data_IF_299422992405
#
_entry.id   IF_299422992405
#
_cell.length_a   1.000
_cell.length_b   1.000
_cell.length_c   1.000
_cell.angle_alpha   90.00
_cell.angle_beta   90.00
_cell.angle_gamma   90.00
#
_symmetry.space_group_name_H-M   'P 1'
#
loop_
_entity.id
_entity.type
_entity.pdbx_description
1 polymer ?
#
# COMPACT_ATOMS: atom_id res chain seq x y z
N UNK A 1 -2.93 24.78 -9.49
CA UNK A 1 -3.48 24.11 -8.87
C UNK A 1 -3.40 23.68 -7.27
N UNK A 2 -4.77 23.22 -6.45
CA UNK A 2 -4.32 22.29 -5.14
C UNK A 2 -3.64 21.06 -5.60
N UNK A 3 -2.63 20.66 -4.60
CA UNK A 3 -2.49 19.30 -4.40
C UNK A 3 -3.20 18.58 -2.99
N UNK A 4 -4.39 18.34 -4.18
CA UNK A 4 -5.55 17.61 -3.17
C UNK A 4 -5.87 15.61 -3.26
N UNK A 5 -4.86 15.05 -2.93
CA UNK A 5 -5.43 14.09 -2.95
C UNK A 5 -7.22 12.75 -2.18
N UNK A 6 -7.61 12.50 -3.22
CA UNK A 6 -9.22 12.08 -3.14
C UNK A 6 -8.96 10.64 -3.55
N UNK A 7 -10.05 10.19 -3.33
CA UNK A 7 -10.40 8.57 -3.80
C UNK A 7 -11.14 8.56 -4.93
N UNK A 8 -10.05 7.63 -5.97
CA UNK A 8 -10.58 7.78 -7.33
C UNK A 8 -10.06 6.13 -8.12
N UNK A 9 -10.96 5.99 -8.87
CA UNK A 9 -10.88 4.61 -9.17
C UNK A 9 -9.74 4.41 -10.59
N UNK A 10 -8.56 3.80 -10.34
CA UNK A 10 -7.65 3.69 -10.81
C UNK A 10 -7.67 2.04 -11.65
N UNK A 11 -7.88 1.96 -13.30
CA UNK A 11 -7.59 1.26 -13.80
C UNK A 11 -6.48 0.98 -14.86
N UNK A 12 -5.41 -0.48 -14.68
CA UNK A 12 -4.54 -1.19 -15.11
C UNK A 12 -5.08 -2.02 -16.31
N UNK A 13 -4.59 -2.67 -16.90
CA UNK A 13 -4.68 -4.13 -17.56
C UNK A 13 -5.10 -5.51 -16.56
N UNK A 14 -4.82 -5.32 -15.68
CA UNK A 14 -4.64 -6.70 -14.93
C UNK A 14 -5.36 -6.29 -13.32
N UNK A 15 -5.33 -5.20 -13.30
CA UNK A 15 -6.15 -5.17 -12.06
C UNK A 15 -7.02 -3.14 -11.89
N UNK A 16 -7.61 -3.14 -11.17
CA UNK A 16 -8.36 -2.10 -10.42
C UNK A 16 -7.85 -1.65 -9.10
N UNK A 17 -7.36 -0.05 -8.89
CA UNK A 17 -7.50 0.23 -7.49
C UNK A 17 -8.64 0.62 -7.25
N UNK A 18 -9.82 0.16 -6.39
CA UNK A 18 -10.74 0.96 -6.16
C UNK A 18 -10.74 1.08 -4.76
N UNK A 19 -11.72 2.66 -4.33
CA UNK A 19 -11.66 3.32 -3.33
C UNK A 19 -12.27 1.92 -2.46
N UNK A 20 -11.48 1.90 -1.13
CA UNK A 20 -11.69 0.43 -0.02
C UNK A 20 -12.63 0.41 0.20
N UNK A 21 -13.86 -0.46 0.46
CA UNK A 21 -15.07 -0.12 0.95
C UNK A 21 -15.55 -1.89 1.49
N UNK A 22 -16.59 -1.97 2.35
CA UNK A 22 -16.91 -3.62 2.00
C UNK A 22 -17.23 -4.31 1.86
N UNK A 23 -17.86 -3.85 0.64
CA UNK A 23 -17.72 -4.56 -0.80
C UNK A 23 -16.49 -5.53 -0.33
N UNK A 24 -15.66 -5.23 -0.72
CA UNK A 24 -14.34 -5.70 -0.99
C UNK A 24 -13.62 -7.04 0.30
N UNK A 25 -15.03 -6.73 1.31
CA UNK A 25 -14.38 -7.54 2.35
C UNK A 25 -13.91 -8.98 2.02
N UNK A 26 -15.13 -9.87 1.71
CA UNK A 26 -15.08 -10.90 1.45
C UNK A 26 -13.53 -11.28 0.42
N UNK A 27 -13.22 -10.70 -0.34
CA UNK A 27 -12.03 -11.21 -1.03
C UNK A 27 -10.91 -10.72 -0.56
N UNK A 28 -10.75 -9.66 0.40
CA UNK A 28 -9.68 -9.24 1.25
C UNK A 28 -9.54 -10.38 2.46
N UNK A 29 -10.63 -10.71 3.16
CA UNK A 29 -10.45 -11.60 4.08
C UNK A 29 -9.95 -13.49 3.52
N UNK A 30 -10.48 -13.42 2.81
CA UNK A 30 -10.06 -14.82 2.16
C UNK A 30 -8.73 -15.06 1.59
N UNK A 31 -7.98 -13.80 1.32
CA UNK A 31 -6.32 -13.70 1.13
C UNK A 31 -5.73 -13.02 2.46
N UNK A 32 -6.24 -12.82 3.38
CA UNK A 32 -5.46 -11.73 4.15
C UNK A 32 -5.46 -12.39 5.45
N UNK A 33 -5.71 -13.96 5.53
CA UNK A 33 -5.69 -14.53 7.00
C UNK A 33 -4.22 -15.06 7.39
N UNK A 34 -3.53 -15.59 6.50
CA UNK A 34 -1.48 -15.64 6.97
C UNK A 34 -0.89 -14.80 7.75
N UNK A 35 -0.53 -14.65 8.79
CA UNK A 35 0.03 -14.23 9.47
C UNK A 35 1.83 -14.11 8.59
N UNK A 36 2.56 -14.28 8.18
CA UNK A 36 3.34 -14.38 7.05
C UNK A 36 3.37 -13.22 6.43
N UNK A 37 2.04 -13.19 5.94
CA UNK A 37 1.96 -11.81 4.90
C UNK A 37 2.11 -11.04 5.64
N UNK A 38 1.18 -10.52 6.77
CA UNK A 38 0.96 -9.51 7.45
C UNK A 38 2.85 -9.20 8.42
N UNK A 39 3.69 -10.18 8.44
CA UNK A 39 4.94 -9.65 8.94
C UNK A 39 5.36 -8.47 9.09
N UNK A 40 5.38 -7.46 8.27
CA UNK A 40 6.23 -6.34 8.24
C UNK A 40 5.00 -5.37 8.28
N UNK A 41 4.16 -5.66 8.38
CA UNK A 41 2.97 -5.05 8.35
C UNK A 41 2.11 -4.60 10.00
N UNK A 42 1.64 -3.37 11.10
CA UNK A 42 1.53 -3.38 12.17
C UNK A 42 0.37 -4.01 12.70
N UNK A 43 -0.03 -5.01 12.06
CA UNK A 43 -1.27 -6.38 12.69
C UNK A 43 -0.79 -7.61 12.32
N UNK A 44 -1.48 -8.65 12.81
CA UNK A 44 -1.44 -9.81 11.84
C UNK A 44 -2.85 -9.93 10.50
N UNK A 45 -2.65 -11.22 10.44
CA UNK A 45 -3.49 -11.12 9.59
C UNK A 45 -5.07 -11.25 9.85
N UNK A 46 -5.76 -11.59 9.17
CA UNK A 46 -7.31 -11.67 10.01
C UNK A 46 -7.92 -12.47 10.25
N UNK A 47 -8.35 -12.81 11.49
CA UNK A 47 -8.71 -13.66 12.46
C UNK A 47 -10.34 -14.44 11.83
N UNK A 48 -11.21 -13.26 11.67
CA UNK A 48 -12.29 -13.48 10.90
C UNK A 48 -12.59 -12.53 10.02
N UNK A 49 -14.21 -12.59 9.29
CA UNK A 49 -14.48 -11.26 8.35
C UNK A 49 -15.24 -10.36 9.24
N UNK A 50 -15.21 -10.30 10.45
CA UNK A 50 -15.70 -9.53 11.11
C UNK A 50 -14.83 -7.86 11.21
N UNK A 51 -13.75 -8.89 11.65
CA UNK A 51 -11.98 -8.26 11.61
C UNK A 51 -11.47 -7.38 11.00
N UNK A 52 -11.84 -8.39 9.41
CA UNK A 52 -11.57 -7.35 8.16
C UNK A 52 -12.49 -6.55 8.25
N UNK A 53 -13.77 -6.79 8.41
CA UNK A 53 -14.81 -5.34 8.10
C UNK A 53 -13.89 -4.26 8.85
N UNK A 54 -14.09 -4.36 10.03
CA UNK A 54 -13.46 -3.20 11.40
C UNK A 54 -12.18 -3.03 10.60
N UNK A 55 -11.53 -3.69 9.95
CA UNK A 55 -9.92 -2.80 9.40
C UNK A 55 -9.84 -2.43 8.19
N UNK A 56 -11.18 -2.21 7.00
CA UNK A 56 -11.58 -1.43 6.19
C UNK A 56 -12.26 -0.42 6.82
N UNK A 57 -13.14 -0.40 7.80
CA UNK A 57 -14.35 0.60 8.62
C UNK A 57 -12.87 1.85 9.13
N UNK A 58 -11.69 1.53 9.87
CA UNK A 58 -10.72 1.90 10.48
C UNK A 58 -9.83 2.90 9.33
N UNK A 59 -9.14 2.17 8.22
CA UNK A 59 -8.79 2.38 7.31
C UNK A 59 -9.33 3.44 6.40
N UNK A 60 -10.83 3.47 6.43
CA UNK A 60 -11.67 4.56 5.67
C UNK A 60 -11.74 5.67 6.46
N UNK A 61 -11.58 5.81 8.18
CA UNK A 61 -11.30 6.65 8.86
C UNK A 61 -10.71 7.56 9.17
N UNK A 62 -9.45 6.99 9.11
CA UNK A 62 -7.97 7.40 8.85
C UNK A 62 -7.92 8.38 8.05
N UNK A 63 -8.04 9.82 8.67
CA UNK A 63 -7.72 11.28 8.54
C UNK A 63 -6.28 11.04 7.36
N UNK A 64 -6.18 12.05 6.22
CA UNK A 64 -4.83 11.79 6.01
C UNK A 64 -4.30 10.56 5.06
N UNK A 65 -5.28 9.87 4.68
CA UNK A 65 -4.72 8.07 4.13
C UNK A 65 -6.42 8.26 3.19
N UNK A 66 -6.03 7.51 2.29
CA UNK A 66 -6.59 7.44 0.84
C UNK A 66 -6.21 5.91 0.64
N UNK A 67 -7.34 4.70 1.18
CA UNK A 67 -7.37 3.23 0.89
C UNK A 67 -7.92 2.94 -0.27
N UNK A 68 -7.50 1.91 -0.94
CA UNK A 68 -7.40 1.54 -2.24
C UNK A 68 -7.42 -0.12 -1.74
N UNK A 69 -8.44 -0.65 -2.29
CA UNK A 69 -8.74 -2.26 -2.69
C UNK A 69 -8.15 -2.55 -3.84
N UNK A 70 -6.73 -3.31 -3.94
CA UNK A 70 -6.56 -4.16 -5.32
C UNK A 70 -7.69 -4.91 -6.04
N UNK A 71 -8.18 -4.71 -6.83
CA UNK A 71 -9.21 -5.63 -7.58
C UNK A 71 -8.59 -6.36 -8.88
N UNK A 72 -8.16 -7.83 -8.90
CA UNK A 72 -7.54 -8.40 -9.79
C UNK A 72 -8.93 -8.54 -10.87
N UNK A 73 -8.75 -8.42 -12.15
CA UNK A 73 -9.51 -8.07 -13.14
C UNK A 73 -10.24 -9.31 -13.41
N UNK A 74 -9.01 -10.57 -13.61
CA UNK A 74 -9.44 -11.92 -14.25
C UNK A 74 -10.99 -12.98 -13.50
N UNK A 75 -10.54 -12.43 -12.38
CA UNK A 75 -11.46 -13.19 -11.30
C UNK A 75 -12.75 -12.04 -10.74
N UNK A 76 -12.53 -10.48 -10.84
CA UNK A 76 -13.57 -9.71 -9.88
C UNK A 76 -13.50 -9.29 -8.92
N UNK A 77 -12.31 -9.69 -7.71
CA UNK A 77 -11.99 -10.01 -6.12
C UNK A 77 -10.79 -9.37 -6.05
N UNK A 78 -11.21 -8.86 -5.01
CA UNK A 78 -10.11 -7.95 -4.01
C UNK A 78 -9.19 -9.06 -3.44
N UNK A 79 -7.77 -8.66 -3.65
CA UNK A 79 -6.19 -9.39 -3.36
C UNK A 79 -5.39 -9.05 -2.66
N UNK A 80 -5.82 -7.69 -2.60
CA UNK A 80 -4.61 -6.83 -1.34
C UNK A 80 -5.55 -5.34 -1.24
N UNK A 81 -4.78 -4.39 -0.75
CA UNK A 81 -4.54 -3.52 -0.59
C UNK A 81 -3.64 -2.46 -0.14
N UNK A 82 -3.76 -0.79 -1.01
CA UNK A 82 -2.66 -0.55 -0.43
C UNK A 82 -3.68 1.54 0.03
N UNK A 83 -2.02 2.11 0.45
CA UNK A 83 -3.05 3.42 0.51
C UNK A 83 -2.30 4.62 0.05
N UNK A 84 -2.42 5.56 -0.46
CA UNK A 84 -1.81 7.25 -0.04
C UNK A 84 -1.71 7.45 1.32
N UNK A 85 -1.04 7.94 2.10
CA UNK A 85 -0.77 8.47 3.12
C UNK A 85 0.64 9.61 3.49
N UNK A 86 1.18 10.37 4.54
CA UNK A 86 1.83 11.26 4.93
C UNK A 86 1.66 12.27 3.94
N UNK A 87 0.13 12.42 3.56
CA UNK A 87 0.28 13.75 2.22
C UNK A 87 0.56 15.34 3.05
N UNK A 88 1.30 15.61 2.47
CA UNK A 88 2.33 16.83 2.67
C UNK A 88 1.34 17.52 1.33
N UNK A 89 0.26 18.39 1.60
CA UNK A 89 0.02 19.45 0.66
C UNK A 89 0.74 20.27 0.03
N UNK A 90 1.30 21.20 0.97
CA UNK A 90 2.59 22.44 0.77
C UNK A 90 3.30 21.98 0.25
N UNK A 91 3.71 20.80 0.34
CA UNK A 91 4.62 20.30 -0.29
C UNK A 91 4.93 19.36 -1.58
N UNK A 92 3.57 19.22 -1.87
CA UNK A 92 3.51 17.84 -2.84
C UNK A 92 4.18 16.66 -3.05
N UNK A 93 4.29 16.09 -1.89
CA UNK A 93 4.21 14.85 -1.73
C UNK A 93 3.36 13.96 -0.64
N UNK A 94 3.83 12.55 -1.08
CA UNK A 94 2.69 11.81 -0.04
C UNK A 94 3.69 10.36 -0.45
N UNK A 95 3.42 9.48 0.62
CA UNK A 95 3.82 8.14 0.69
C UNK A 95 2.64 7.04 0.25
N UNK A 96 2.83 6.17 -0.33
CA UNK A 96 2.67 4.95 -0.89
C UNK A 96 2.87 3.84 0.14
N UNK A 97 1.46 3.49 1.07
CA UNK A 97 2.10 2.44 2.28
C UNK A 97 1.00 1.33 2.72
N UNK A 98 1.20 1.08 3.77
CA UNK A 98 0.25 0.11 3.88
C UNK A 98 -0.04 -1.33 2.83
N UNK A 99 0.81 -1.48 2.05
CA UNK A 99 0.97 -2.38 1.01
C UNK A 99 0.76 -4.08 1.22
N UNK A 100 -0.37 -4.64 1.45
CA UNK A 100 0.00 -6.32 0.78
C UNK A 100 -0.97 -6.51 0.46
N UNK A 101 -0.69 -7.81 -0.51
CA UNK A 101 -1.15 -8.73 -1.34
C UNK A 101 -1.66 -9.94 -1.28
N UNK A 102 -2.64 -10.76 -1.63
CA UNK A 102 -2.53 -12.29 -1.30
C UNK A 102 -1.49 -12.84 -2.09
N UNK A 103 -1.24 -14.21 -1.15
CA UNK A 103 0.23 -14.79 -1.59
C UNK A 103 0.43 -15.00 -2.93
N UNK A 104 -0.98 -15.48 -3.58
CA UNK A 104 -0.63 -16.01 -5.20
C UNK A 104 -0.70 -14.56 -6.14
N UNK A 105 -0.41 -14.04 -5.77
CA UNK A 105 -0.59 -12.78 -6.17
C UNK A 105 1.67 -11.46 -5.69
N UNK A 106 1.83 -12.41 -5.07
CA UNK A 106 3.19 -11.60 -4.49
C UNK A 106 3.93 -12.17 -5.82
N UNK A 107 4.99 -11.19 -6.23
CA UNK A 107 5.55 -11.31 -7.17
C UNK A 107 5.43 -11.29 -8.55
N UNK A 108 4.13 -11.04 -8.88
CA UNK A 108 3.26 -10.63 -10.09
C UNK A 108 3.38 -9.73 -10.63
N UNK A 109 2.79 -9.43 -11.87
CA UNK A 109 2.12 -8.10 -12.54
C UNK A 109 1.50 -7.29 -12.19
N UNK A 110 0.19 -8.36 -11.12
CA UNK A 110 -0.35 -7.30 -10.59
C UNK A 110 -0.11 -6.10 -9.28
N UNK A 111 0.73 -7.04 -9.15
CA UNK A 111 1.74 -5.89 -7.88
C UNK A 111 2.69 -4.73 -8.35
N UNK A 112 3.17 -5.24 -9.54
CA UNK A 112 3.91 -3.98 -10.00
C UNK A 112 2.97 -3.46 -10.63
N UNK A 113 1.96 -3.73 -11.21
CA UNK A 113 1.13 -2.58 -11.75
C UNK A 113 0.27 -1.94 -10.77
N UNK A 114 -0.34 -2.08 -9.67
CA UNK A 114 -0.67 -1.72 -9.05
C UNK A 114 0.01 -0.37 -8.28
N UNK A 115 1.46 -0.38 -8.07
CA UNK A 115 2.13 0.63 -7.86
C UNK A 115 2.48 1.38 -8.80
N UNK A 116 2.85 1.26 -9.83
CA UNK A 116 3.22 2.13 -11.14
C UNK A 116 1.39 2.39 -11.08
N UNK A 117 0.39 2.25 -11.19
CA UNK A 117 -0.77 2.99 -11.28
C UNK A 117 -0.72 3.99 -10.29
N UNK A 118 -0.82 4.12 -8.89
CA UNK A 118 -0.40 5.06 -8.16
C UNK A 118 0.54 5.75 -8.14
N UNK A 119 1.55 5.26 -8.64
CA UNK A 119 2.68 6.28 -9.42
C UNK A 119 2.25 7.28 -10.19
N UNK A 120 1.51 6.71 -11.06
CA UNK A 120 1.34 7.49 -12.05
C UNK A 120 0.68 8.87 -11.54
N UNK A 121 -0.63 8.07 -11.02
CA UNK A 121 -1.86 8.78 -10.14
C UNK A 121 -1.06 10.02 -9.65
N UNK A 122 -0.17 9.87 -8.81
CA UNK A 122 0.90 10.71 -7.53
C UNK A 122 1.09 11.91 -9.01
N UNK A 123 2.25 11.30 -9.68
CA UNK A 123 3.08 12.04 -10.70
C UNK A 123 2.63 12.96 -11.83
N UNK A 124 1.66 12.67 -12.11
CA UNK A 124 1.20 12.97 -13.42
C UNK A 124 -0.37 13.54 -13.33
N UNK A 125 -1.39 12.96 -12.31
CA UNK A 125 -2.19 13.69 -12.23
C UNK A 125 -2.71 14.93 -10.88
N UNK A 126 -1.84 14.01 -9.67
CA UNK A 126 -1.69 15.13 -8.80
C UNK A 126 -0.12 15.91 -8.64
N UNK A 127 0.03 16.47 -9.14
CA UNK A 127 1.51 16.70 -9.85
C UNK A 127 2.33 17.18 -8.44
N UNK A 128 2.37 15.49 -8.13
CA UNK A 128 3.74 15.50 -6.79
C UNK A 128 5.11 15.40 -7.27
N UNK A 129 5.85 16.01 -6.46
CA UNK A 129 7.29 16.07 -6.94
C UNK A 129 7.90 15.23 -5.87
N UNK A 130 7.41 14.30 -5.29
CA UNK A 130 7.81 13.19 -4.23
C UNK A 130 6.57 12.45 -3.86
N UNK A 131 7.14 10.90 -4.05
CA UNK A 131 6.89 9.79 -4.13
C UNK A 131 7.28 9.24 -2.88
N UNK A 132 7.11 8.80 -1.32
CA UNK A 132 7.95 8.19 -0.30
C UNK A 132 7.25 6.60 -0.63
N UNK A 133 8.18 5.80 -0.26
CA UNK A 133 7.94 4.19 0.21
C UNK A 133 8.74 4.13 1.31
N UNK A 134 7.85 3.37 2.63
CA UNK A 134 8.93 2.71 3.68
C UNK A 134 8.45 1.57 3.49
N UNK A 135 9.52 0.48 4.07
CA UNK A 135 9.33 -0.72 4.15
C UNK A 135 10.71 -1.36 5.91
N UNK A 136 10.26 -2.20 5.82
CA UNK A 136 11.38 -2.62 7.33
C UNK A 136 12.51 -3.39 6.68
N UNK A 137 13.67 -2.72 7.19
CA UNK A 137 15.07 -3.16 6.96
C UNK A 137 15.59 -4.45 6.38
N UNK A 138 14.54 -5.51 6.96
CA UNK A 138 14.66 -6.57 6.31
C UNK A 138 13.85 -7.14 5.68
N UNK A 139 13.26 -6.37 5.17
CA UNK A 139 11.94 -6.79 4.18
C UNK A 139 12.78 -7.01 2.74
N UNK A 140 13.51 -7.81 2.13
CA UNK A 140 14.36 -7.61 1.22
C UNK A 140 13.33 -7.59 0.14
N UNK A 141 12.36 -8.85 0.01
CA UNK A 141 11.46 -8.56 -0.85
C UNK A 141 10.45 -6.84 -1.69
N UNK A 142 10.15 -6.73 -0.17
CA UNK A 142 9.42 -5.58 -0.78
C UNK A 142 10.50 -3.92 -1.36
N UNK A 143 12.18 -3.93 -0.67
CA UNK A 143 13.47 -3.40 -0.98
C UNK A 143 13.46 -4.17 -2.89
N UNK A 144 13.54 -5.24 -2.98
CA UNK A 144 13.80 -5.45 -4.45
C UNK A 144 12.73 -4.73 -5.42
N UNK A 145 11.16 -5.10 -4.83
CA UNK A 145 10.31 -4.69 -5.59
C UNK A 145 10.19 -3.32 -5.93
N UNK A 146 10.59 -2.07 -4.81
CA UNK A 146 11.01 -0.87 -4.77
C UNK A 146 11.65 -0.36 -6.02
N UNK A 147 13.00 -1.07 -5.96
CA UNK A 147 14.13 -1.12 -6.78
C UNK A 147 13.55 -0.98 -8.08
N UNK A 148 13.18 -2.38 -8.63
CA UNK A 148 12.29 -2.85 -10.12
C UNK A 148 11.70 -1.36 -10.17
N UNK A 149 10.26 -0.84 -9.70
CA UNK A 149 10.13 0.19 -10.14
C UNK A 149 10.80 1.56 -10.76
N UNK A 150 11.84 1.65 -10.41
CA UNK A 150 13.13 2.54 -9.99
C UNK A 150 13.14 3.78 -8.76
N UNK A 151 12.64 3.07 -7.95
CA UNK A 151 12.43 4.29 -6.23
C UNK A 151 13.85 4.01 -5.77
N UNK A 152 14.35 5.49 -5.47
CA UNK A 152 15.81 5.42 -5.02
C UNK A 152 15.62 5.60 -3.75
N UNK A 153 17.02 4.51 -2.97
CA UNK A 153 16.90 4.64 -1.43
C UNK A 153 17.50 5.74 -0.97
N UNK A 154 17.08 6.14 0.08
CA UNK A 154 17.23 7.21 0.34
C UNK A 154 17.96 7.70 2.05
N UNK A 155 17.49 6.38 2.37
CA UNK A 155 17.86 6.14 4.18
C UNK A 155 17.50 5.12 4.94
N UNK A 156 18.37 4.83 6.52
CA UNK A 156 18.04 4.24 6.86
C UNK A 156 17.52 4.97 8.40
N UNK A 157 16.46 4.37 8.77
CA UNK A 157 16.12 5.34 10.42
C UNK A 157 16.11 3.59 10.92
N UNK A 158 17.17 4.30 12.10
CA UNK A 158 17.45 3.09 13.53
C UNK A 158 16.41 2.52 14.78
N UNK A 159 15.95 1.67 14.84
CA UNK A 159 14.87 1.99 15.67
C UNK A 159 13.54 3.11 15.61
N UNK A 160 12.98 2.81 14.34
CA UNK A 160 12.13 3.97 14.22
C UNK A 160 10.96 3.98 14.47
N UNK A 161 10.63 1.89 14.76
CA UNK A 161 9.05 1.86 14.87
C UNK A 161 9.16 0.43 15.89
N UNK A 162 8.25 0.43 16.79
CA UNK A 162 7.91 -0.85 17.49
C UNK A 162 7.26 -1.92 16.53
N UNK A 163 7.58 -2.86 16.08
CA UNK A 163 6.90 -4.17 15.33
C UNK A 163 5.22 -4.65 16.28
N UNK A 164 4.31 -5.41 15.63
CA UNK A 164 3.92 -5.75 15.94
C UNK A 164 4.17 -6.86 17.48
N UNK A 165 5.25 -7.51 17.15
CA UNK A 165 6.10 -8.71 18.07
C UNK A 165 6.64 -8.00 19.02
N UNK A 166 6.88 -6.72 19.14
CA UNK A 166 7.73 -5.94 19.77
C UNK A 166 8.93 -5.50 19.75
N UNK A 167 9.61 -6.52 18.51
CA UNK A 167 10.51 -6.02 17.95
C UNK A 167 10.74 -4.25 17.11
N UNK A 168 12.34 -4.04 17.72
CA UNK A 168 12.26 -2.27 17.19
C UNK A 168 12.69 -2.62 15.87
N UNK A 169 12.21 -1.81 14.91
CA UNK A 169 12.23 -1.55 13.46
C UNK A 169 12.76 -0.84 13.01
N UNK A 170 13.89 -0.83 12.41
CA UNK A 170 14.28 -0.12 11.23
C UNK A 170 13.81 0.02 9.97
N UNK A 171 14.09 1.08 9.58
CA UNK A 171 12.84 1.14 8.48
C UNK A 171 13.69 1.74 7.06
N UNK A 172 13.74 1.39 5.97
CA UNK A 172 14.32 1.59 4.78
C UNK A 172 13.59 2.80 4.30
N UNK A 173 14.10 3.80 4.11
CA UNK A 173 12.94 5.02 2.92
C UNK A 173 13.40 4.89 1.38
N UNK A 174 12.71 4.96 0.41
CA UNK A 174 12.89 4.83 -0.62
C UNK A 174 12.06 6.30 -1.64
N UNK A 175 12.00 6.59 -2.52
CA UNK A 175 11.82 7.70 -3.31
C UNK A 175 11.23 7.46 -4.90
N UNK A 176 10.52 8.50 -5.15
CA UNK A 176 10.45 8.63 -6.99
C UNK A 176 9.99 9.92 -6.73
N UNK A 177 10.85 10.92 -7.78
CA UNK A 177 10.89 11.89 -8.13
C UNK A 177 10.20 12.11 -9.87
N UNK A 178 9.66 13.23 -10.31
CA UNK A 178 9.89 13.35 -11.38
C UNK A 178 10.93 13.65 -12.09
#
# INVERSE_FOLDING_TARGET
MSFSVQSVLLEGEYLRLEPLGQEHANGLFNRGQQDEDWQYLPRPGFVDLADCRHWIDEACATVGQVPFAMVEKKQGRAVGSSRFMAIREAHRGLEIGYTWIGRDWQGTVVNVEAKLLMLQHAIETLQAIRVEFKTDARNERSQRALKGIGAQYEGRFRNHMLAQNGYLRDSVYYSVTP
#
